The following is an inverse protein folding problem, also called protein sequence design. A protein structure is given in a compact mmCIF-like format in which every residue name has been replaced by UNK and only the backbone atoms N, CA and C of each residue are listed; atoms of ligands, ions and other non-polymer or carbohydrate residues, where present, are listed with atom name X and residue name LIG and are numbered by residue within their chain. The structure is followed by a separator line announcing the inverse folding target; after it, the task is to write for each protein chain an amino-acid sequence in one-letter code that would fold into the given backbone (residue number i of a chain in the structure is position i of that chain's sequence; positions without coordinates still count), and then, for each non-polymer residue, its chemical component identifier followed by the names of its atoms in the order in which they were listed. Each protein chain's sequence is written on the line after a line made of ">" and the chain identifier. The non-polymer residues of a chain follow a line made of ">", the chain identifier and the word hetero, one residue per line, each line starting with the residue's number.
data_IF_377736042444
#
_entry.id   IF_377736042444
#
_cell.length_a   1.000
_cell.length_b   1.000
_cell.length_c   1.000
_cell.angle_alpha   90.00
_cell.angle_beta   90.00
_cell.angle_gamma   90.00
#
_symmetry.space_group_name_H-M   'P 1'
#
loop_
_entity.id
_entity.type
_entity.pdbx_description
1 polymer ?
#
# COMPACT_ATOMS: atom_id res chain seq x y z
N UNK A 1 9.42 1.72 9.67
CA UNK A 1 8.56 0.64 9.27
C UNK A 1 7.42 0.57 10.44
N UNK A 2 6.17 0.13 10.32
CA UNK A 2 5.30 0.05 11.06
C UNK A 2 5.07 -1.26 12.41
N UNK A 3 5.11 -1.07 13.40
CA UNK A 3 4.88 -2.45 13.84
C UNK A 3 2.92 -3.00 14.28
N UNK A 4 2.79 -4.01 14.58
CA UNK A 4 1.59 -4.47 14.65
C UNK A 4 1.01 -3.77 15.65
N UNK A 5 1.85 -3.86 17.00
CA UNK A 5 1.57 -2.67 18.26
C UNK A 5 1.39 -1.57 18.13
N UNK A 6 1.80 -0.69 17.19
CA UNK A 6 1.57 0.84 16.68
C UNK A 6 0.80 0.44 16.30
N UNK A 7 0.05 -0.08 15.18
CA UNK A 7 -1.25 -0.45 14.47
C UNK A 7 -2.16 -1.09 15.00
N UNK A 8 -1.99 -1.58 16.10
CA UNK A 8 -3.38 -2.32 17.19
C UNK A 8 -3.54 -0.83 18.24
N UNK A 9 -2.43 -0.02 18.70
CA UNK A 9 -2.93 1.00 19.43
C UNK A 9 -3.87 1.84 19.08
N UNK A 10 -3.48 2.09 17.50
CA UNK A 10 -4.86 3.00 16.67
C UNK A 10 -6.14 2.24 15.69
N UNK A 11 -6.39 0.96 16.52
CA UNK A 11 -7.55 0.62 15.91
C UNK A 11 -8.68 1.06 16.73
N UNK A 12 -9.64 1.25 15.91
CA UNK A 12 -11.02 1.39 16.69
C UNK A 12 -11.82 0.47 18.15
N UNK A 13 -12.61 1.06 18.56
CA UNK A 13 -12.84 -0.39 19.56
C UNK A 13 -13.80 -1.42 18.40
N UNK A 14 -13.16 -2.68 18.58
CA UNK A 14 -14.22 -3.74 18.01
C UNK A 14 -15.23 -4.62 18.93
N UNK A 15 -16.36 -3.99 18.60
CA UNK A 15 -17.34 -5.46 19.68
C UNK A 15 -17.02 -6.73 19.35
N UNK A 16 -17.02 -6.95 18.02
CA UNK A 16 -17.22 -8.83 17.51
C UNK A 16 -15.80 -8.95 17.81
N UNK A 17 -15.64 -10.22 18.35
CA UNK A 17 -14.10 -11.01 18.97
C UNK A 17 -13.70 -11.28 17.52
N UNK A 18 -15.13 -12.14 16.98
CA UNK A 18 -13.93 -13.06 16.04
C UNK A 18 -13.46 -11.70 14.33
N UNK A 19 -14.20 -10.38 14.47
CA UNK A 19 -13.73 -9.90 13.83
C UNK A 19 -12.09 -9.16 14.39
N UNK A 20 -12.12 -8.72 15.39
CA UNK A 20 -11.10 -7.95 16.05
C UNK A 20 -9.88 -9.22 16.14
N UNK A 21 -9.82 -10.97 16.44
CA UNK A 21 -9.08 -11.70 16.17
C UNK A 21 -8.59 -11.79 14.56
N UNK A 22 -9.02 -11.29 14.03
CA UNK A 22 -9.03 -11.72 11.98
C UNK A 22 -8.09 -10.60 11.76
N UNK A 23 -8.80 -9.01 12.49
CA UNK A 23 -7.84 -8.31 11.84
C UNK A 23 -6.44 -8.34 12.59
N UNK A 24 -6.21 -8.60 14.38
CA UNK A 24 -4.89 -8.60 14.70
C UNK A 24 -4.10 -9.46 14.15
N UNK A 25 -4.84 -11.08 13.77
CA UNK A 25 -3.86 -12.03 12.71
C UNK A 25 -3.83 -11.40 11.71
N UNK A 26 -4.55 -10.48 10.55
CA UNK A 26 -4.14 -9.84 9.38
C UNK A 26 -2.95 -8.59 9.22
N UNK A 27 -3.31 -8.07 10.54
CA UNK A 27 -2.21 -7.30 10.64
C UNK A 27 -0.82 -7.78 10.97
N UNK A 28 -0.83 -8.75 11.99
CA UNK A 28 0.29 -9.79 11.80
C UNK A 28 1.04 -10.36 10.83
N UNK A 29 0.10 -10.87 9.76
CA UNK A 29 0.84 -11.45 8.62
C UNK A 29 1.13 -10.16 7.75
N UNK A 30 0.72 -9.16 7.68
CA UNK A 30 0.88 -8.15 7.08
C UNK A 30 2.41 -7.60 7.12
N UNK A 31 2.36 -6.68 8.39
CA UNK A 31 3.52 -6.09 8.67
C UNK A 31 4.44 -7.01 9.41
N UNK A 32 4.56 -8.34 10.00
CA UNK A 32 5.46 -9.28 10.62
C UNK A 32 5.88 -10.15 9.40
N UNK A 33 4.73 -10.69 8.71
CA UNK A 33 4.82 -11.79 7.48
C UNK A 33 5.19 -11.26 6.10
N UNK A 34 5.08 -10.24 6.13
CA UNK A 34 4.85 -9.67 5.08
C UNK A 34 4.41 -10.30 3.79
N UNK A 35 3.27 -10.58 4.10
CA UNK A 35 2.14 -10.78 3.74
C UNK A 35 1.66 -10.39 2.37
N UNK A 36 1.20 -10.29 1.41
CA UNK A 36 0.33 -9.57 0.55
C UNK A 36 -1.21 -8.99 1.34
N UNK A 37 -1.49 -7.66 1.01
CA UNK A 37 -2.70 -7.43 1.74
C UNK A 37 -4.45 -8.37 1.51
N UNK A 38 -4.23 -9.03 0.49
CA UNK A 38 -5.67 -9.55 0.28
C UNK A 38 -5.53 -11.48 0.74
N UNK A 39 -4.30 -11.58 0.55
CA UNK A 39 -3.64 -12.97 1.29
C UNK A 39 -4.07 -13.16 2.60
N UNK A 40 -3.69 -12.14 3.78
CA UNK A 40 -3.82 -12.06 5.13
C UNK A 40 -5.36 -11.61 5.39
N UNK A 41 -5.64 -10.91 4.70
CA UNK A 41 -7.18 -10.63 4.74
C UNK A 41 -8.38 -12.25 4.67
N UNK A 42 -7.81 -12.89 3.24
CA UNK A 42 -8.43 -14.22 3.23
C UNK A 42 -7.87 -15.32 4.32
N UNK A 43 -6.53 -15.51 4.71
CA UNK A 43 -6.10 -16.39 5.58
C UNK A 43 -6.81 -15.72 6.95
N UNK A 44 -7.09 -14.77 7.15
CA UNK A 44 -8.12 -14.02 8.60
C UNK A 44 -9.44 -14.63 8.73
N UNK A 45 -9.72 -14.05 7.50
CA UNK A 45 -11.12 -14.78 7.41
C UNK A 45 -11.39 -15.76 7.95
N UNK A 46 -10.45 -16.83 6.69
CA UNK A 46 -11.02 -18.57 6.98
C UNK A 46 -10.68 -18.89 8.38
N UNK A 47 -9.31 -18.53 9.02
CA UNK A 47 -8.77 -19.15 10.34
C UNK A 47 -9.77 -18.45 11.32
N UNK A 48 -10.28 -17.18 11.74
CA UNK A 48 -11.26 -16.64 12.56
C UNK A 48 -12.86 -17.04 12.38
N UNK A 49 -13.73 -17.62 11.14
CA UNK A 49 -14.58 -17.66 11.01
C UNK A 49 -14.97 -16.13 10.54
N UNK A 50 -14.47 -15.67 10.31
CA UNK A 50 -15.04 -14.40 10.17
C UNK A 50 -15.31 -14.02 8.48
N UNK A 51 -16.73 -13.79 7.97
CA UNK A 51 -16.89 -13.86 6.47
C UNK A 51 -16.64 -12.79 5.70
N UNK A 52 -16.90 -11.63 6.15
CA UNK A 52 -17.26 -10.49 5.99
C UNK A 52 -15.80 -9.96 5.82
N UNK A 53 -14.75 -10.43 4.34
CA UNK A 53 -13.75 -9.46 4.22
C UNK A 53 -13.38 -8.28 4.19
N UNK A 54 -14.73 -7.53 3.72
CA UNK A 54 -14.72 -5.73 3.67
C UNK A 54 -14.52 -5.78 5.11
N UNK A 55 -15.02 -5.59 6.37
CA UNK A 55 -14.91 -5.54 7.80
C UNK A 55 -13.36 -5.38 8.04
N UNK A 56 -12.86 -6.69 8.23
CA UNK A 56 -11.45 -6.79 7.77
C UNK A 56 -10.61 -5.57 7.56
N UNK A 57 -10.90 -5.71 5.83
CA UNK A 57 -9.78 -4.82 5.13
C UNK A 57 -10.18 -3.09 5.55
N UNK A 58 -11.44 -2.73 5.87
CA UNK A 58 -11.59 -1.42 6.62
C UNK A 58 -10.67 -1.08 7.09
N UNK A 59 -10.57 -1.85 8.79
CA UNK A 59 -9.84 -1.60 10.12
C UNK A 59 -8.35 -1.79 9.81
N UNK A 60 -8.01 -2.53 8.59
CA UNK A 60 -6.83 -2.66 8.82
C UNK A 60 -5.95 -1.13 7.75
N UNK A 61 -7.40 -0.95 7.11
CA UNK A 61 -7.07 0.46 5.89
C UNK A 61 -6.84 1.57 6.76
N UNK A 62 -8.07 1.72 8.19
CA UNK A 62 -8.30 2.41 9.02
C UNK A 62 -6.62 3.12 10.10
N UNK A 63 -5.86 1.90 10.08
CA UNK A 63 -4.74 1.88 11.15
C UNK A 63 -3.19 1.86 10.29
N UNK A 64 -3.49 1.09 8.70
CA UNK A 64 -2.11 1.38 8.29
C UNK A 64 -2.38 2.15 6.78
N UNK A 65 -1.31 3.73 7.00
CA UNK A 65 -1.60 4.70 5.74
C UNK A 65 -1.32 3.81 4.50
N UNK A 66 -2.02 5.00 3.56
CA UNK A 66 -1.53 4.04 2.02
C UNK A 66 -0.36 4.03 1.68
N UNK A 67 0.48 4.92 2.29
CA UNK A 67 1.60 5.21 1.64
C UNK A 67 2.87 3.97 1.82
N UNK A 68 2.45 3.45 2.87
CA UNK A 68 2.89 1.44 3.52
C UNK A 68 2.45 0.87 2.25
N UNK A 69 0.98 0.71 1.57
CA UNK A 69 1.18 -0.32 0.47
C UNK A 69 1.70 0.09 -0.79
N UNK A 70 1.66 1.44 -1.12
CA UNK A 70 2.47 1.98 -2.10
C UNK A 70 3.40 1.68 -2.20
N UNK A 71 4.58 2.07 -1.09
CA UNK A 71 6.21 1.34 -0.81
C UNK A 71 5.95 -0.24 -1.09
N UNK A 72 4.73 -0.60 -0.52
CA UNK A 72 5.15 -2.53 -1.14
C UNK A 72 5.10 -2.71 -2.94
N UNK A 73 4.05 -2.19 -3.11
CA UNK A 73 3.81 -2.24 -4.29
C UNK A 73 4.95 -2.02 -5.39
N UNK A 74 5.37 -0.90 -5.31
CA UNK A 74 6.73 -0.76 -6.09
C UNK A 74 8.06 -1.50 -5.35
N UNK A 75 8.35 -1.84 -4.31
CA UNK A 75 9.11 -2.96 -4.25
C UNK A 75 8.91 -4.17 -4.77
N UNK A 76 7.75 -4.88 -5.17
CA UNK A 76 7.30 -5.91 -5.11
C UNK A 76 6.77 -5.87 -6.74
N UNK A 77 7.01 -4.86 -7.49
CA UNK A 77 6.88 -4.57 -9.27
C UNK A 77 7.29 -5.81 -9.61
N UNK A 78 7.07 -6.33 -10.77
CA UNK A 78 7.74 -6.90 -11.76
C UNK A 78 8.61 -6.19 -12.44
N UNK A 79 10.16 -6.61 -12.96
CA UNK A 79 11.06 -5.87 -13.37
C UNK A 79 10.50 -5.19 -14.48
N UNK A 80 9.97 -5.61 -15.85
CA UNK A 80 9.29 -5.35 -16.39
C UNK A 80 8.63 -4.31 -16.48
N UNK A 81 7.29 -3.79 -15.55
CA UNK A 81 6.20 -2.98 -15.13
C UNK A 81 7.35 -1.69 -14.17
N UNK A 82 8.64 -2.08 -13.60
CA UNK A 82 9.56 -1.25 -13.08
C UNK A 82 10.42 -0.63 -14.43
N UNK A 83 10.68 -1.45 -15.08
CA UNK A 83 11.55 -0.71 -16.49
C UNK A 83 10.61 0.73 -16.99
N UNK A 84 8.96 -0.06 -17.52
CA UNK A 84 8.13 0.80 -17.56
C UNK A 84 8.04 2.28 -17.13
N UNK A 85 7.89 2.21 -16.20
CA UNK A 85 7.80 3.14 -15.32
C UNK A 85 8.64 3.77 -15.09
N UNK A 86 10.04 3.14 -15.32
CA UNK A 86 11.30 4.47 -15.27
C UNK A 86 11.06 4.85 -16.82
N UNK A 87 11.00 4.14 -17.78
CA UNK A 87 11.32 4.81 -19.52
C UNK A 87 9.80 6.53 -19.51
N UNK A 88 8.60 5.91 -18.52
CA UNK A 88 7.44 6.79 -19.06
C UNK A 88 8.67 7.90 -18.14
N UNK A 89 8.82 7.52 -17.06
CA UNK A 89 9.50 9.03 -16.01
C UNK A 89 10.06 9.84 -16.70
N UNK A 90 11.48 9.08 -17.61
CA UNK A 90 12.53 9.73 -18.09
C UNK A 90 11.72 10.12 -19.37
N UNK A 91 10.95 9.96 -19.95
CA UNK A 91 10.40 10.53 -21.97
C UNK A 91 9.47 12.14 -21.15
N UNK A 92 9.02 11.99 -19.95
CA UNK A 92 8.76 13.17 -19.18
C UNK A 92 9.56 14.20 -18.95
N UNK A 93 10.12 14.06 -18.31
CA UNK A 93 11.46 14.82 -17.74
C UNK A 93 12.30 15.47 -19.13
N UNK A 94 12.47 14.84 -20.08
CA UNK A 94 13.10 15.16 -21.12
C UNK A 94 12.03 15.87 -21.78
N UNK A 95 10.46 15.69 -22.35
CA UNK A 95 9.77 16.92 -22.54
C UNK A 95 9.78 18.06 -21.24
N UNK A 96 9.88 17.47 -20.26
CA UNK A 96 10.47 18.97 -19.43
C UNK A 96 11.18 19.97 -20.00
N UNK A 97 12.01 19.23 -20.22
CA UNK A 97 14.05 20.19 -20.14
C UNK A 97 13.43 20.96 -21.82
N UNK A 98 12.75 19.85 -22.63
CA UNK A 98 12.44 20.58 -23.63
C UNK A 98 11.97 21.72 -24.01
N UNK A 99 10.85 21.57 -23.20
CA UNK A 99 9.78 22.89 -23.25
C UNK A 99 10.41 23.98 -22.56
N UNK A 100 11.11 23.97 -21.08
CA UNK A 100 11.98 24.87 -20.84
C UNK A 100 12.80 25.58 -22.09
N UNK A 101 13.79 24.80 -22.52
CA UNK A 101 14.65 25.18 -23.67
C UNK A 101 13.67 26.23 -24.74
N UNK A 102 12.69 25.99 -25.27
CA UNK A 102 11.70 26.51 -26.07
C UNK A 102 11.17 27.67 -25.58
N UNK A 103 10.98 28.21 -24.27
CA UNK A 103 10.68 28.96 -23.24
C UNK A 103 11.55 29.93 -23.29
N UNK A 104 13.18 29.70 -23.22
CA UNK A 104 14.07 30.01 -22.44
C UNK A 104 14.32 31.23 -23.69
N UNK A 105 14.39 30.21 -25.05
CA UNK A 105 14.80 30.60 -26.30
C UNK A 105 13.92 31.82 -27.26
N UNK A 106 12.84 31.45 -26.64
CA UNK A 106 11.60 32.59 -26.86
C UNK A 106 11.73 34.08 -26.43
N UNK A 107 11.93 33.87 -25.05
CA UNK A 107 12.31 35.01 -23.98
C UNK A 107 13.63 35.88 -24.35
N UNK A 108 14.66 34.89 -24.64
CA UNK A 108 16.00 35.71 -24.77
C UNK A 108 16.09 36.66 -25.85
N UNK A 109 15.21 36.78 -26.94
CA UNK A 109 14.62 37.30 -28.47
C UNK A 109 14.19 38.55 -28.11
#
# INVERSE_FOLDING_TARGET
>A
MISKDKAKSKLPFIEDKNLYQAVDLALWLILEKNRSFKSAVSIASSKRGYKVKAHIEKHIRDVIPPEFFLARQSQNAPPEAKAETASRMRAYANMEKQNKQHIDDITES
#
